data_IF_956596874605
#
_entry.id   IF_956596874605
#
_cell.length_a   1.000
_cell.length_b   1.000
_cell.length_c   1.000
_cell.angle_alpha   90.00
_cell.angle_beta   90.00
_cell.angle_gamma   90.00
#
_symmetry.space_group_name_H-M   'P 1'
#
loop_
_entity.id
_entity.type
_entity.pdbx_description
1 polymer ?
#
# COMPACT_ATOMS: atom_id res chain seq x y z
N UNK A 1 -26.31 45.72 47.82
CA UNK A 1 -26.42 44.33 47.27
C UNK A 1 -25.64 44.69 45.66
N UNK A 2 -24.81 43.95 45.59
CA UNK A 2 -24.27 44.33 44.43
C UNK A 2 -24.46 42.49 43.95
N UNK A 3 -25.30 42.19 43.02
CA UNK A 3 -25.56 41.07 42.41
C UNK A 3 -24.31 40.95 41.65
N UNK A 4 -23.97 39.85 42.06
CA UNK A 4 -22.40 39.34 40.95
C UNK A 4 -23.10 38.32 39.86
N UNK A 5 -22.75 38.83 38.70
CA UNK A 5 -23.02 38.28 37.41
C UNK A 5 -21.92 37.21 37.20
N UNK A 6 -22.12 35.81 37.64
CA UNK A 6 -21.05 34.80 37.12
C UNK A 6 -21.33 34.51 35.23
N UNK A 7 -20.31 35.20 34.91
CA UNK A 7 -20.43 34.83 33.24
C UNK A 7 -19.87 33.12 33.40
N UNK A 8 -20.96 32.77 33.36
CA UNK A 8 -20.14 31.10 33.17
C UNK A 8 -19.48 31.45 31.11
N UNK A 9 -18.42 31.29 31.14
CA UNK A 9 -18.18 30.81 30.14
C UNK A 9 -17.93 29.18 29.78
N UNK A 10 -19.14 29.35 28.85
CA UNK A 10 -19.07 27.95 28.25
C UNK A 10 -17.99 27.49 27.62
N UNK A 11 -16.70 27.12 28.10
CA UNK A 11 -16.06 26.55 27.45
C UNK A 11 -16.42 25.81 26.25
N UNK A 12 -16.74 25.84 24.75
CA UNK A 12 -16.59 24.78 23.66
C UNK A 12 -15.31 24.49 23.44
N UNK A 13 -15.09 22.86 24.27
CA UNK A 13 -13.84 21.90 24.09
C UNK A 13 -14.34 21.72 22.40
N UNK A 14 -13.46 22.27 21.32
CA UNK A 14 -13.52 21.88 19.84
C UNK A 14 -12.90 19.95 19.95
N UNK A 15 -13.86 18.93 20.71
CA UNK A 15 -12.94 17.96 20.33
C UNK A 15 -12.73 17.74 18.55
N UNK A 16 -11.67 18.26 18.59
CA UNK A 16 -11.32 17.46 16.64
C UNK A 16 -10.94 16.44 17.07
N UNK A 17 -12.05 15.23 16.51
CA UNK A 17 -12.41 14.36 16.12
C UNK A 17 -10.43 13.75 15.06
N UNK A 18 -9.84 13.41 15.79
CA UNK A 18 -8.79 12.62 15.35
C UNK A 18 -9.48 11.68 14.30
N UNK A 19 -9.66 11.58 13.54
CA UNK A 19 -9.98 10.79 12.69
C UNK A 19 -8.72 9.47 12.18
N UNK A 20 -8.86 8.91 13.51
CA UNK A 20 -7.21 7.89 14.04
C UNK A 20 -7.50 6.72 12.89
N UNK A 21 -7.99 6.55 11.84
CA UNK A 21 -8.27 5.88 10.95
C UNK A 21 -7.68 6.27 9.49
N UNK A 22 -8.09 7.00 8.76
CA UNK A 22 -7.39 7.43 7.57
C UNK A 22 -5.96 8.25 7.54
N UNK A 23 -5.26 7.38 6.36
CA UNK A 23 -4.11 7.86 5.59
C UNK A 23 -4.18 8.56 4.80
N UNK A 24 -2.95 9.07 3.90
CA UNK A 24 -3.09 9.01 2.52
C UNK A 24 -2.09 8.11 2.13
N UNK A 25 -2.43 7.86 0.75
CA UNK A 25 -2.37 6.61 0.04
C UNK A 25 -0.85 7.21 -0.38
N UNK A 26 0.19 5.94 0.36
CA UNK A 26 1.88 5.79 -0.53
C UNK A 26 1.86 4.55 -1.14
N UNK A 27 1.89 4.95 -2.58
CA UNK A 27 1.62 4.32 -3.72
C UNK A 27 4.12 4.10 -3.66
N UNK A 28 4.19 2.74 -3.76
CA UNK A 28 5.65 2.69 -4.00
C UNK A 28 5.93 2.66 -5.76
N UNK A 29 6.88 4.05 -5.64
CA UNK A 29 7.04 4.62 -7.61
C UNK A 29 8.39 4.39 -7.78
N UNK A 30 8.50 3.55 -8.72
CA UNK A 30 10.17 3.19 -9.16
C UNK A 30 11.18 2.81 -8.10
N UNK A 31 10.62 1.41 -7.43
CA UNK A 31 11.07 0.67 -6.78
C UNK A 31 12.56 0.28 -7.69
N UNK A 32 13.81 0.27 -7.44
CA UNK A 32 14.77 -0.04 -7.64
C UNK A 32 14.68 -1.69 -7.85
N UNK A 33 14.64 -2.82 -9.08
CA UNK A 33 15.29 -3.75 -9.08
C UNK A 33 16.52 -4.32 -8.39
N UNK A 34 17.51 -5.41 -7.50
CA UNK A 34 18.27 -5.42 -7.07
C UNK A 34 19.30 -6.12 -8.40
N UNK A 35 20.27 -5.45 -8.53
CA UNK A 35 21.28 -6.51 -9.44
C UNK A 35 21.74 -7.82 -8.78
N UNK A 36 22.17 -8.92 -9.77
CA UNK A 36 22.19 -10.10 -8.68
C UNK A 36 23.80 -9.78 -8.36
N UNK A 37 23.92 -10.68 -7.62
CA UNK A 37 25.62 -10.96 -6.90
C UNK A 37 26.57 -10.36 -7.78
N UNK A 38 26.60 -10.90 -9.21
CA UNK A 38 27.91 -10.91 -9.90
C UNK A 38 27.50 -9.85 -10.78
N UNK A 39 27.05 -8.38 -10.21
CA UNK A 39 26.28 -7.24 -10.98
C UNK A 39 25.62 -7.33 -12.33
N UNK A 40 24.65 -8.90 -13.02
CA UNK A 40 23.83 -8.60 -13.91
C UNK A 40 22.58 -7.92 -13.54
N UNK A 41 21.95 -7.76 -14.55
CA UNK A 41 20.73 -7.08 -14.42
C UNK A 41 19.76 -8.25 -14.73
N UNK A 42 18.66 -8.34 -14.03
CA UNK A 42 17.42 -9.12 -14.27
C UNK A 42 17.05 -8.72 -15.40
N UNK A 43 16.64 -10.30 -16.14
CA UNK A 43 15.26 -10.29 -17.13
C UNK A 43 14.32 -9.37 -17.01
N UNK A 44 13.48 -8.97 -17.64
CA UNK A 44 11.91 -8.75 -17.64
C UNK A 44 11.07 -10.42 -17.08
N UNK A 45 11.15 -11.25 -17.53
CA UNK A 45 10.94 -12.52 -17.14
C UNK A 45 11.27 -12.90 -15.83
N UNK A 46 12.48 -12.59 -14.71
CA UNK A 46 13.28 -11.96 -13.71
C UNK A 46 12.37 -11.36 -12.34
N UNK A 47 12.02 -10.87 -13.70
CA UNK A 47 11.28 -9.81 -12.34
C UNK A 47 9.37 -9.72 -12.52
N UNK A 48 8.72 -10.10 -13.49
CA UNK A 48 7.89 -10.50 -13.30
C UNK A 48 7.52 -12.20 -12.39
N UNK A 49 8.89 -13.05 -11.96
CA UNK A 49 8.76 -14.30 -11.22
C UNK A 49 8.69 -13.64 -9.77
N UNK A 50 9.64 -12.38 -9.55
CA UNK A 50 9.57 -11.88 -8.32
C UNK A 50 8.50 -11.42 -7.87
N UNK A 51 7.80 -10.47 -8.81
CA UNK A 51 6.82 -10.03 -8.20
C UNK A 51 5.66 -10.87 -7.65
N UNK A 52 5.14 -12.37 -8.63
CA UNK A 52 4.38 -13.12 -8.36
C UNK A 52 4.42 -13.95 -7.15
N UNK A 53 5.96 -13.81 -7.05
CA UNK A 53 5.74 -14.73 -5.97
C UNK A 53 5.98 -13.96 -4.27
N UNK A 54 5.94 -12.80 -4.80
CA UNK A 54 6.22 -12.18 -3.49
C UNK A 54 4.87 -11.66 -3.38
N UNK A 55 3.73 -11.04 -4.08
CA UNK A 55 2.41 -11.65 -3.58
C UNK A 55 2.22 -12.87 -3.04
N UNK A 56 2.37 -13.90 -3.95
CA UNK A 56 1.82 -15.16 -3.01
C UNK A 56 2.49 -15.30 -1.46
N UNK A 57 3.66 -15.06 -1.55
CA UNK A 57 4.38 -15.65 -0.14
C UNK A 57 3.48 -14.13 1.15
N UNK A 58 2.75 -13.19 0.38
CA UNK A 58 1.99 -12.45 1.33
C UNK A 58 1.21 -12.57 1.25
N UNK A 59 0.23 -13.77 0.79
CA UNK A 59 -0.92 -13.85 0.85
C UNK A 59 -2.03 -12.87 -0.35
N UNK A 60 -0.98 -12.27 -1.27
CA UNK A 60 -1.96 -11.50 -2.36
C UNK A 60 -2.49 -12.57 -3.50
N UNK A 61 -3.45 -12.52 -4.48
CA UNK A 61 -3.43 -13.66 -5.37
C UNK A 61 -2.81 -12.46 -6.30
N UNK A 62 -1.68 -12.85 -7.51
CA UNK A 62 -1.43 -12.28 -8.38
C UNK A 62 -2.24 -12.62 -9.48
N UNK A 63 -2.45 -11.68 -10.64
CA UNK A 63 -2.68 -11.78 -12.12
C UNK A 63 -2.45 -11.73 -12.87
N UNK A 64 -2.06 -11.64 -14.34
CA UNK A 64 -1.42 -11.20 -15.53
C UNK A 64 -2.48 -9.75 -15.82
N UNK A 65 -1.48 -8.91 -15.60
CA UNK A 65 -2.60 -7.65 -16.41
C UNK A 65 -1.78 -7.35 -17.44
N UNK A 66 -1.41 -7.25 -19.15
CA UNK A 66 -0.87 -7.50 -20.22
C UNK A 66 0.31 -8.02 -20.21
N UNK A 67 1.38 -7.41 -20.70
CA UNK A 67 2.98 -7.66 -20.79
C UNK A 67 3.90 -7.32 -19.42
N UNK A 68 3.88 -6.31 -19.15
CA UNK A 68 4.76 -5.82 -18.26
C UNK A 68 3.81 -5.03 -17.14
N UNK A 69 2.71 -5.47 -16.54
CA UNK A 69 1.83 -5.34 -15.46
C UNK A 69 1.47 -6.25 -14.64
N UNK A 70 1.29 -6.64 -13.42
CA UNK A 70 0.44 -7.37 -12.38
C UNK A 70 -0.35 -6.47 -11.99
N UNK A 71 -1.57 -7.41 -11.40
CA UNK A 71 -2.50 -7.31 -10.86
C UNK A 71 -2.46 -8.18 -9.32
N UNK A 72 -2.20 -7.41 -8.37
CA UNK A 72 -2.20 -8.50 -7.07
C UNK A 72 -3.38 -7.96 -5.82
N UNK A 73 -3.93 -8.79 -5.34
CA UNK A 73 -5.15 -8.33 -4.58
C UNK A 73 -5.49 -9.45 -3.38
N UNK A 74 -6.04 -8.69 -2.08
CA UNK A 74 -5.68 -9.37 -0.74
C UNK A 74 -7.28 -9.53 0.14
N UNK A 75 -7.69 -10.43 0.78
CA UNK A 75 -8.62 -10.43 1.04
C UNK A 75 -8.46 -10.46 2.51
N UNK A 76 -8.26 -9.57 3.68
CA UNK A 76 -7.90 -9.49 5.34
C UNK A 76 -9.63 -9.42 5.57
N UNK A 77 -9.09 -10.86 6.73
CA UNK A 77 -10.18 -11.39 7.69
C UNK A 77 -11.64 -11.37 7.01
N UNK A 78 -12.12 -12.20 5.54
CA UNK A 78 -12.87 -12.10 4.85
C UNK A 78 -13.77 -10.64 4.54
N UNK A 79 -13.03 -10.09 4.75
CA UNK A 79 -13.40 -8.65 5.02
C UNK A 79 -13.26 -7.40 4.10
N UNK A 80 -11.91 -6.86 4.37
CA UNK A 80 -11.51 -6.14 3.92
C UNK A 80 -10.33 -6.23 2.56
N UNK A 81 -10.73 -5.78 1.39
CA UNK A 81 -10.42 -6.15 0.41
C UNK A 81 -9.37 -5.03 -0.12
N UNK A 82 -8.13 -5.52 -0.76
CA UNK A 82 -7.27 -3.95 -1.56
C UNK A 82 -6.61 -4.94 -2.99
N UNK A 83 -6.81 -4.07 -3.52
CA UNK A 83 -6.42 -3.92 -5.19
C UNK A 83 -4.68 -3.56 -5.23
N UNK A 84 -3.85 -3.84 -6.18
CA UNK A 84 -2.82 -2.96 -6.54
C UNK A 84 -2.59 -3.41 -7.78
N UNK A 85 -2.23 -2.22 -8.46
CA UNK A 85 -1.15 -2.54 -9.98
C UNK A 85 0.03 -2.28 -10.25
N UNK A 86 0.91 -3.61 -10.31
CA UNK A 86 2.57 -3.05 -9.99
C UNK A 86 2.85 -3.50 -11.81
N UNK A 87 3.18 -1.98 -12.35
CA UNK A 87 4.19 -1.52 -13.31
C UNK A 87 5.40 -2.41 -13.43
N UNK A 88 6.07 -2.87 -13.88
CA UNK A 88 7.32 -2.95 -14.17
C UNK A 88 8.40 -3.20 -15.16
N UNK A 89 9.32 -3.23 -14.78
CA UNK A 89 10.60 -3.62 -15.89
C UNK A 89 11.54 -4.34 -15.85
N UNK A 90 12.68 -4.11 -16.43
CA UNK A 90 13.69 -4.76 -16.02
C UNK A 90 14.53 -3.80 -14.64
N UNK A 91 14.52 -2.78 -14.45
CA UNK A 91 15.51 -2.28 -13.55
C UNK A 91 14.46 -1.67 -12.61
N UNK A 92 13.19 -1.84 -12.67
CA UNK A 92 12.23 -1.10 -11.35
C UNK A 92 10.69 -1.53 -11.55
N UNK A 93 10.19 -1.35 -10.68
CA UNK A 93 8.75 -1.20 -10.54
C UNK A 93 7.71 -0.48 -9.42
N UNK A 94 6.16 -0.56 -9.69
CA UNK A 94 5.79 0.47 -8.44
C UNK A 94 4.76 -0.54 -7.95
N UNK A 95 4.12 -0.13 -6.89
CA UNK A 95 3.06 -0.70 -6.22
C UNK A 95 2.04 0.52 -6.25
N UNK A 96 1.19 0.59 -7.27
CA UNK A 96 0.37 1.58 -7.38
C UNK A 96 -1.26 1.14 -6.83
N UNK A 97 -2.36 2.21 -5.92
CA UNK A 97 -3.72 1.96 -5.35
C UNK A 97 -3.91 1.62 -6.91
N UNK A 98 -5.20 0.59 -7.21
CA UNK A 98 -6.50 0.14 -8.10
C UNK A 98 -7.82 -0.22 -7.36
N UNK A 99 -8.10 -0.67 -6.55
CA UNK A 99 -9.13 -0.99 -5.96
C UNK A 99 -9.27 -1.09 -4.34
N UNK A 100 -10.52 -1.23 -3.56
CA UNK A 100 -10.40 -1.48 -2.41
C UNK A 100 -11.69 -1.30 -2.15
N UNK A 101 -12.08 -2.31 -0.97
CA UNK A 101 -13.60 -2.38 -0.38
C UNK A 101 -13.27 -2.46 1.58
N UNK A 102 -13.92 -1.64 1.76
CA UNK A 102 -14.15 -1.80 3.47
C UNK A 102 -12.85 -1.36 4.27
N UNK A 103 -12.11 -0.66 3.44
CA UNK A 103 -11.45 0.48 4.00
C UNK A 103 -11.23 2.18 4.10
N UNK A 104 -12.31 2.27 4.48
CA UNK A 104 -12.64 3.75 4.33
C UNK A 104 -11.60 4.45 2.87
N UNK A 105 -11.99 3.84 2.14
CA UNK A 105 -10.81 4.94 0.96
C UNK A 105 -11.76 6.13 0.09
N UNK A 106 -11.29 7.24 0.26
CA UNK A 106 -12.04 8.39 0.32
C UNK A 106 -11.00 9.04 -1.53
N UNK A 107 -11.53 9.05 -2.80
CA UNK A 107 -10.98 9.38 -3.88
C UNK A 107 -10.66 10.95 -3.66
N UNK A 108 -11.39 11.52 -3.21
CA UNK A 108 -11.41 13.09 -3.38
C UNK A 108 -10.03 13.23 -2.48
N UNK A 109 -9.94 12.55 -1.33
CA UNK A 109 -8.31 13.17 -0.65
C UNK A 109 -7.43 12.36 -0.47
N UNK A 110 -7.46 11.20 -1.67
CA UNK A 110 -6.78 10.06 -1.67
C UNK A 110 -6.03 9.38 -0.11
N UNK A 111 -7.44 9.58 0.22
CA UNK A 111 -6.91 8.55 1.45
C UNK A 111 -7.28 6.98 2.35
N UNK A 112 -6.94 6.27 3.09
CA UNK A 112 -7.33 5.23 2.64
C UNK A 112 -7.33 5.11 4.38
N UNK A 113 -7.71 3.49 4.58
CA UNK A 113 -7.42 3.09 6.38
C UNK A 113 -6.20 2.85 6.97
N UNK A 114 -5.03 3.06 7.65
CA UNK A 114 -3.72 3.66 7.89
C UNK A 114 -3.08 1.81 7.83
N UNK A 115 -3.89 0.93 7.70
CA UNK A 115 -3.13 -0.34 7.33
C UNK A 115 -3.08 -0.13 6.24
N UNK A 116 -3.11 -0.47 5.40
CA UNK A 116 -2.98 -0.05 3.53
C UNK A 116 -1.57 0.15 3.15
N UNK A 117 -1.49 1.00 4.10
CA UNK A 117 0.16 1.28 3.40
C UNK A 117 1.05 0.16 4.06
N UNK A 118 0.90 -0.07 4.92
CA UNK A 118 1.98 -1.43 6.08
C UNK A 118 1.79 -2.69 5.10
N UNK A 119 0.65 -3.07 4.34
CA UNK A 119 0.54 -4.13 3.60
C UNK A 119 1.23 -3.69 2.76
N UNK A 120 1.24 -2.54 1.61
CA UNK A 120 2.13 -2.31 0.65
C UNK A 120 3.53 -2.19 0.83
N UNK A 121 3.98 -1.63 1.92
CA UNK A 121 5.39 -2.08 2.16
C UNK A 121 5.69 -3.18 2.44
N UNK A 122 5.18 -4.04 3.08
CA UNK A 122 5.30 -5.55 3.48
C UNK A 122 5.50 -6.15 2.08
N UNK A 123 4.67 -5.60 1.05
CA UNK A 123 4.63 -6.53 -0.13
C UNK A 123 5.68 -6.30 -0.70
N UNK A 124 6.48 -5.23 -0.88
CA UNK A 124 7.41 -4.51 -1.23
C UNK A 124 8.78 -5.17 -0.98
N UNK A 125 8.81 -5.44 0.37
CA UNK A 125 10.18 -5.99 1.19
C UNK A 125 10.20 -7.36 0.90
N UNK A 126 9.06 -8.30 0.71
CA UNK A 126 8.89 -9.34 0.12
C UNK A 126 9.28 -9.43 -1.59
N UNK A 127 8.76 -8.98 -2.00
CA UNK A 127 9.13 -8.45 -3.19
C UNK A 127 10.75 -8.92 -3.69
N UNK A 128 11.20 -7.53 -3.21
CA UNK A 128 12.18 -7.46 -3.09
C UNK A 128 13.64 -9.08 -2.96
N UNK A 129 12.85 -9.34 -1.67
CA UNK A 129 13.82 -10.83 -1.33
C UNK A 129 13.55 -11.79 -2.44
N UNK A 130 12.76 -11.65 -2.96
CA UNK A 130 12.94 -12.98 -4.33
C UNK A 130 13.35 -12.82 -5.23
N UNK A 131 14.15 -11.29 -5.68
CA UNK A 131 15.15 -11.29 -6.21
C UNK A 131 16.50 -12.45 -5.77
N UNK A 132 16.64 -12.23 -4.54
CA UNK A 132 17.89 -12.47 -4.42
C UNK A 132 17.83 -14.40 -4.04
N UNK A 133 16.73 -14.56 -3.75
CA UNK A 133 16.07 -16.19 -3.73
C UNK A 133 16.10 -16.84 -4.98
N UNK A 134 15.92 -16.13 -6.12
CA UNK A 134 16.46 -17.35 -7.77
C UNK A 134 17.39 -17.79 -8.10
N UNK A 135 18.05 -17.90 -7.28
CA UNK A 135 19.49 -19.04 -8.01
C UNK A 135 19.26 -19.98 -8.65
#
# INVERSE_FOLDING_TARGET
MKRGQYILASLLILMSSFAWGAKPIQNIVDEPVPLSIDGSSATLDDVKKAIIAGCQRKGWTAALDGDTQIKCSILVRGRHYAEVTIPYSESSYSILYSDSRELDYNEKKQRIHRNYNGWVIKLSGTINQQFNSTK
#
